data_IF_432630697257
#
_entry.id   IF_432630697257
#
_cell.length_a   1.000
_cell.length_b   1.000
_cell.length_c   1.000
_cell.angle_alpha   90.00
_cell.angle_beta   90.00
_cell.angle_gamma   90.00
#
_symmetry.space_group_name_H-M   'P 1'
#
loop_
_entity.id
_entity.type
_entity.pdbx_description
1 polymer ?
#
# COMPACT_ATOMS: atom_id res chain seq x y z
N UNK A 1 47.01 75.71 -45.33
CA UNK A 1 47.49 74.52 -44.98
C UNK A 1 47.14 74.25 -43.11
N UNK A 2 45.81 73.83 -43.05
CA UNK A 2 45.19 73.32 -41.86
C UNK A 2 45.65 72.42 -41.07
N UNK A 3 46.32 71.91 -40.01
CA UNK A 3 46.51 70.73 -39.59
C UNK A 3 45.27 70.03 -38.77
N UNK A 4 44.78 68.58 -39.05
CA UNK A 4 43.83 68.15 -38.41
C UNK A 4 44.86 67.84 -37.00
N UNK A 5 43.47 68.12 -35.94
CA UNK A 5 43.62 67.55 -34.40
C UNK A 5 43.55 65.89 -33.99
N UNK A 6 44.26 65.42 -33.56
CA UNK A 6 43.95 64.12 -32.93
C UNK A 6 42.62 63.40 -32.01
N UNK A 7 42.38 62.59 -32.23
CA UNK A 7 41.34 62.17 -31.31
C UNK A 7 42.05 61.20 -29.92
N UNK A 8 41.38 62.08 -28.48
CA UNK A 8 41.92 61.52 -27.45
C UNK A 8 41.21 59.94 -27.30
N UNK A 9 42.06 59.37 -26.44
CA UNK A 9 41.78 58.17 -26.03
C UNK A 9 41.13 58.30 -25.10
N UNK A 10 39.29 57.49 -24.87
CA UNK A 10 39.04 57.51 -23.75
C UNK A 10 39.26 56.39 -23.43
N UNK A 11 39.56 56.31 -22.07
CA UNK A 11 39.88 55.01 -20.80
C UNK A 11 38.49 54.65 -20.59
N UNK A 12 38.19 53.22 -20.65
CA UNK A 12 37.31 52.98 -20.41
C UNK A 12 37.11 52.11 -19.58
N UNK A 13 37.19 52.50 -17.96
CA UNK A 13 36.55 52.24 -17.24
C UNK A 13 35.67 50.87 -16.81
N UNK A 14 36.10 49.52 -17.12
CA UNK A 14 35.85 48.55 -16.73
C UNK A 14 35.03 47.94 -15.43
N UNK A 15 33.59 48.91 -14.89
CA UNK A 15 33.38 48.14 -13.65
C UNK A 15 33.04 46.44 -13.81
N UNK A 16 33.37 46.18 -13.03
CA UNK A 16 33.75 44.21 -12.30
C UNK A 16 32.28 44.52 -11.86
N UNK A 17 31.18 43.37 -12.58
CA UNK A 17 30.29 43.46 -11.75
C UNK A 17 29.93 42.27 -11.15
N UNK A 18 29.93 42.57 -10.10
CA UNK A 18 29.66 41.01 -9.13
C UNK A 18 28.49 40.42 -9.00
N UNK A 19 28.59 39.48 -9.90
CA UNK A 19 27.92 38.60 -10.50
C UNK A 19 27.61 37.08 -9.80
N UNK A 20 27.88 37.52 -8.05
CA UNK A 20 27.65 36.42 -6.98
C UNK A 20 27.06 36.62 -5.64
N UNK A 21 25.87 35.88 -6.23
CA UNK A 21 24.72 36.35 -5.03
C UNK A 21 23.37 35.11 -5.67
N UNK A 22 23.13 35.34 -6.54
CA UNK A 22 21.97 34.55 -7.20
C UNK A 22 21.84 32.85 -7.40
N UNK A 23 23.40 32.58 -7.46
CA UNK A 23 23.38 31.15 -7.64
C UNK A 23 23.44 30.40 -6.42
N UNK A 24 24.07 31.18 -4.95
CA UNK A 24 24.37 30.58 -3.54
C UNK A 24 22.67 29.95 -3.06
N UNK A 25 21.85 31.33 -2.84
CA UNK A 25 20.41 31.15 -2.81
C UNK A 25 19.76 30.62 -3.20
N UNK A 26 19.78 30.23 -4.53
CA UNK A 26 18.54 28.89 -4.81
C UNK A 26 18.65 27.36 -4.67
N UNK A 27 20.70 27.39 -4.47
CA UNK A 27 20.88 25.80 -4.30
C UNK A 27 20.83 25.47 -2.69
N UNK A 28 20.91 26.71 -1.92
CA UNK A 28 20.23 26.42 -0.54
C UNK A 28 18.86 26.16 -0.02
N UNK A 29 18.31 27.19 -1.04
CA UNK A 29 16.53 26.68 -0.88
C UNK A 29 15.78 25.31 -1.39
N UNK A 30 16.58 24.81 -2.31
CA UNK A 30 16.52 23.56 -2.95
C UNK A 30 16.17 22.04 -1.75
N UNK A 31 17.86 22.40 -1.22
CA UNK A 31 18.54 21.71 -0.39
C UNK A 31 17.46 21.88 0.95
N UNK A 32 17.25 22.67 1.30
CA UNK A 32 16.26 23.16 2.32
C UNK A 32 14.66 22.21 1.92
N UNK A 33 14.19 22.81 1.05
CA UNK A 33 12.69 21.97 0.36
C UNK A 33 12.90 20.69 0.38
N UNK A 34 14.09 20.08 -0.19
CA UNK A 34 13.99 18.98 0.06
C UNK A 34 14.02 17.96 0.95
N UNK A 35 14.96 18.18 2.31
CA UNK A 35 14.96 17.87 3.38
C UNK A 35 13.59 18.17 4.10
N UNK A 36 13.14 19.34 4.13
CA UNK A 36 11.13 19.21 4.60
C UNK A 36 10.92 18.54 3.98
N UNK A 37 10.56 18.04 2.67
CA UNK A 37 9.80 17.31 1.87
C UNK A 37 9.95 15.56 2.26
N UNK A 38 11.46 15.30 2.50
CA UNK A 38 11.35 13.64 2.64
C UNK A 38 10.89 13.42 4.16
N UNK A 39 11.19 14.43 5.10
CA UNK A 39 10.75 14.87 6.72
C UNK A 39 9.44 14.56 6.56
N UNK A 40 8.29 15.46 6.27
CA UNK A 40 7.16 14.82 5.80
C UNK A 40 6.64 13.85 5.37
N UNK A 41 7.45 12.85 4.01
CA UNK A 41 7.35 11.80 3.88
C UNK A 41 7.33 10.75 4.52
N UNK A 42 8.66 10.89 5.61
CA UNK A 42 8.93 10.15 6.37
C UNK A 42 7.64 10.24 7.65
N UNK A 43 7.06 11.06 8.22
CA UNK A 43 6.40 11.20 9.39
C UNK A 43 5.13 10.65 8.81
N UNK A 44 4.55 10.81 7.45
CA UNK A 44 3.13 10.61 6.93
C UNK A 44 3.20 8.98 6.74
N UNK A 45 4.22 8.24 6.63
CA UNK A 45 4.92 6.85 6.30
C UNK A 45 4.47 6.39 7.74
N UNK A 46 5.32 6.60 9.08
CA UNK A 46 5.35 6.60 10.13
C UNK A 46 4.16 6.15 10.84
N UNK A 47 3.02 7.06 10.46
CA UNK A 47 1.63 7.52 10.62
C UNK A 47 1.06 6.63 9.99
N UNK A 48 0.79 6.47 8.61
CA UNK A 48 0.17 5.34 7.89
C UNK A 48 0.69 3.96 8.35
N UNK A 49 1.74 3.44 8.86
CA UNK A 49 1.76 2.10 8.99
C UNK A 49 1.53 2.11 10.78
N UNK A 50 1.64 3.09 11.65
CA UNK A 50 0.91 3.03 13.14
C UNK A 50 -0.60 2.74 13.30
N UNK A 51 -1.49 2.73 11.88
CA UNK A 51 -2.69 2.63 11.80
C UNK A 51 -3.01 1.85 11.25
N UNK A 52 -2.21 0.44 10.56
CA UNK A 52 -1.90 -0.60 9.60
C UNK A 52 -2.95 -1.12 11.11
N UNK A 53 -4.03 -1.75 9.67
CA UNK A 53 -4.30 -3.45 10.78
C UNK A 53 -4.21 -4.59 9.67
N UNK A 54 -4.53 -5.80 10.22
CA UNK A 54 -4.61 -7.55 9.59
C UNK A 54 -6.01 -7.55 10.02
N UNK A 55 -6.86 -8.32 8.87
CA UNK A 55 -7.78 -9.05 8.86
C UNK A 55 -7.46 -10.29 8.57
N UNK A 56 -7.34 -11.67 9.92
CA UNK A 56 -7.26 -12.59 9.55
C UNK A 56 -8.59 -13.72 9.13
N UNK A 57 -8.63 -13.98 7.78
CA UNK A 57 -9.78 -15.13 7.39
C UNK A 57 -9.92 -16.38 7.54
N UNK A 58 -10.63 -17.40 8.70
CA UNK A 58 -10.01 -18.68 9.09
C UNK A 58 -11.71 -19.35 8.52
N UNK A 59 -11.62 -20.07 6.92
CA UNK A 59 -12.72 -20.58 6.61
C UNK A 59 -12.88 -22.05 6.94
N UNK A 60 -13.80 -22.61 7.36
CA UNK A 60 -13.77 -23.81 7.65
C UNK A 60 -14.89 -24.50 6.61
N UNK A 61 -13.99 -25.50 6.13
CA UNK A 61 -14.82 -26.04 4.53
C UNK A 61 -15.37 -27.35 5.02
N UNK A 62 -16.57 -27.70 4.48
CA UNK A 62 -16.74 -29.34 4.48
C UNK A 62 -15.72 -30.25 4.52
N UNK A 63 -15.77 -31.56 5.21
CA UNK A 63 -14.41 -32.04 4.98
C UNK A 63 -13.89 -32.64 3.28
N UNK A 64 -12.62 -32.31 3.08
CA UNK A 64 -12.14 -32.80 1.93
C UNK A 64 -12.34 -31.46 1.06
N UNK A 65 -12.71 -30.24 1.40
CA UNK A 65 -13.07 -29.46 -0.08
C UNK A 65 -12.10 -28.09 0.86
N UNK A 66 -10.79 -28.42 1.32
CA UNK A 66 -10.05 -27.48 0.55
C UNK A 66 -10.02 -27.38 -0.56
N UNK A 67 -8.86 -28.34 -0.87
CA UNK A 67 -8.36 -28.32 -2.21
C UNK A 67 -9.54 -27.39 -3.51
N UNK A 68 -10.98 -27.68 -3.25
CA UNK A 68 -11.85 -27.13 -4.24
C UNK A 68 -12.15 -25.63 -3.99
N UNK A 69 -12.08 -24.96 -2.84
CA UNK A 69 -11.84 -23.76 -1.95
C UNK A 69 -10.82 -22.99 -2.69
N UNK A 70 -9.36 -23.48 -2.46
CA UNK A 70 -8.29 -23.53 -3.02
C UNK A 70 -8.26 -23.06 -4.52
N UNK A 71 -8.88 -23.74 -5.25
CA UNK A 71 -9.02 -23.31 -6.53
C UNK A 71 -9.74 -22.16 -7.07
N UNK A 72 -10.81 -22.30 -6.32
CA UNK A 72 -11.36 -20.78 -6.40
C UNK A 72 -10.93 -19.22 -5.98
N UNK A 73 -10.26 -19.64 -4.80
CA UNK A 73 -9.22 -18.58 -4.41
C UNK A 73 -7.93 -17.96 -5.33
N UNK A 74 -7.24 -18.90 -5.82
CA UNK A 74 -6.80 -18.72 -7.28
C UNK A 74 -7.00 -17.08 -8.08
N UNK A 75 -8.36 -17.46 -8.16
CA UNK A 75 -9.03 -16.39 -9.37
C UNK A 75 -9.78 -14.74 -8.30
N UNK A 76 -10.19 -15.62 -7.08
CA UNK A 76 -10.24 -14.29 -5.93
C UNK A 76 -9.12 -13.58 -5.87
N UNK A 77 -8.31 -13.96 -5.79
CA UNK A 77 -6.81 -13.44 -5.01
C UNK A 77 -6.89 -12.55 -6.48
N UNK A 78 -7.28 -12.70 -7.23
CA UNK A 78 -6.83 -11.52 -8.92
C UNK A 78 -7.98 -10.14 -8.31
N UNK A 79 -9.29 -10.44 -8.30
CA UNK A 79 -9.79 -9.80 -8.03
C UNK A 79 -9.73 -8.40 -6.53
N UNK A 80 -9.04 -9.28 -5.38
CA UNK A 80 -8.59 -8.93 -3.95
C UNK A 80 -7.26 -8.00 -4.60
N UNK A 81 -6.81 -8.26 -5.24
CA UNK A 81 -5.46 -7.37 -5.78
C UNK A 81 -6.02 -5.95 -6.92
N UNK A 82 -7.31 -6.62 -7.76
CA UNK A 82 -7.91 -5.72 -8.41
C UNK A 82 -8.57 -4.30 -7.86
N UNK A 83 -9.52 -4.80 -6.48
CA UNK A 83 -9.95 -4.03 -5.34
C UNK A 83 -9.03 -3.55 -4.49
N UNK A 84 -7.87 -3.24 -4.68
CA UNK A 84 -6.60 -2.83 -3.36
C UNK A 84 -6.76 -3.43 -2.25
N UNK A 85 -6.91 -4.92 -1.96
CA UNK A 85 -6.87 -5.80 -1.13
C UNK A 85 -5.19 -5.85 -1.30
N UNK A 86 -4.38 -5.71 0.36
CA UNK A 86 -3.06 -6.09 0.00
C UNK A 86 -3.14 -7.44 0.83
N UNK A 87 -3.00 -8.96 0.14
CA UNK A 87 -3.20 -9.92 1.13
C UNK A 87 -1.85 -10.37 1.20
N UNK A 88 -1.11 -11.09 2.35
CA UNK A 88 -0.40 -10.85 2.80
C UNK A 88 0.12 -12.72 2.52
N UNK A 89 -0.76 -13.48 2.43
CA UNK A 89 -0.74 -14.59 1.74
C UNK A 89 -2.21 -15.70 2.42
N UNK A 90 -1.77 -16.67 1.60
CA UNK A 90 -3.00 -17.62 2.10
C UNK A 90 -2.24 -18.90 2.91
N UNK A 91 -2.69 -20.10 3.23
CA UNK A 91 -2.29 -21.19 4.14
C UNK A 91 -3.74 -21.96 3.97
N UNK A 92 -3.14 -23.59 3.86
CA UNK A 92 -3.96 -24.67 4.54
C UNK A 92 -2.68 -24.92 5.76
N UNK A 93 -3.57 -25.27 6.57
CA UNK A 93 -2.34 -25.85 8.15
C UNK A 93 -2.02 -27.39 7.58
N UNK A 94 -1.11 -27.63 8.30
CA UNK A 94 -0.06 -28.83 8.09
C UNK A 94 0.09 -29.53 8.85
N UNK A 95 -0.52 -30.52 8.91
CA UNK A 95 0.01 -31.61 10.10
C UNK A 95 -1.74 -32.67 10.53
N UNK A 96 -1.51 -33.34 11.28
CA UNK A 96 -2.68 -34.26 11.93
C UNK A 96 -3.52 -33.71 12.88
N UNK A 97 -3.35 -32.58 13.20
CA UNK A 97 -4.61 -31.71 13.97
C UNK A 97 -6.00 -32.00 13.33
N UNK A 98 -6.96 -32.45 13.95
CA UNK A 98 -8.26 -32.54 13.37
C UNK A 98 -8.81 -31.64 13.66
N UNK A 99 -8.57 -30.37 13.85
CA UNK A 99 -9.69 -29.29 15.13
C UNK A 99 -9.04 -28.02 13.38
N UNK A 100 -7.86 -28.42 12.85
CA UNK A 100 -7.54 -27.77 11.70
C UNK A 100 -7.51 -28.33 10.28
N UNK A 101 -7.85 -29.67 10.16
CA UNK A 101 -7.54 -30.59 8.80
C UNK A 101 -8.48 -30.03 7.64
N UNK A 102 -9.27 -29.00 7.98
CA UNK A 102 -10.93 -28.98 6.89
C UNK A 102 -10.43 -26.80 7.06
N UNK A 103 -9.50 -26.38 7.13
CA UNK A 103 -9.42 -24.92 7.21
C UNK A 103 -8.27 -24.04 5.88
N UNK A 104 -8.99 -23.23 5.63
CA UNK A 104 -8.45 -22.38 4.75
C UNK A 104 -8.08 -20.88 5.50
N UNK A 105 -7.05 -20.42 5.32
CA UNK A 105 -6.64 -19.53 6.06
C UNK A 105 -6.14 -18.51 4.83
N UNK A 106 -6.32 -16.71 5.11
CA UNK A 106 -5.41 -15.57 4.36
C UNK A 106 -5.21 -14.63 5.89
N UNK A 107 -4.34 -13.52 4.95
CA UNK A 107 -4.68 -12.91 5.92
C UNK A 107 -4.42 -11.67 5.22
N UNK A 108 -5.06 -10.01 5.32
CA UNK A 108 -4.88 -9.29 4.54
C UNK A 108 -4.61 -8.11 5.56
N UNK A 109 -3.18 -7.42 5.02
CA UNK A 109 -3.13 -6.23 5.41
C UNK A 109 -3.62 -4.48 4.86
N UNK A 110 -4.53 -4.20 5.93
CA UNK A 110 -4.87 -2.96 5.81
C UNK A 110 -4.31 -1.22 5.95
N UNK A 111 -4.29 -0.37 5.35
CA UNK A 111 -4.27 0.66 5.82
C UNK A 111 -4.96 1.56 7.03
N UNK A 112 -5.65 1.20 7.24
CA UNK A 112 -7.07 1.11 8.52
C UNK A 112 -8.49 0.89 8.00
N UNK A 113 -9.46 0.89 9.28
CA UNK A 113 -10.44 0.11 8.94
C UNK A 113 -11.34 0.62 7.76
N UNK A 114 -11.60 1.90 7.56
CA UNK A 114 -12.13 2.40 6.78
C UNK A 114 -11.55 2.47 5.32
N UNK A 115 -10.43 1.84 4.85
CA UNK A 115 -9.85 1.40 3.73
C UNK A 115 -10.51 0.02 3.62
N UNK A 116 -10.19 -1.22 4.28
CA UNK A 116 -10.87 -2.28 4.68
C UNK A 116 -12.33 -2.17 4.24
N UNK A 117 -12.91 -1.73 4.52
CA UNK A 117 -14.42 -1.24 4.75
C UNK A 117 -14.64 -1.01 2.99
N UNK A 118 -13.89 0.09 2.57
CA UNK A 118 -14.50 0.60 0.95
C UNK A 118 -14.21 -0.93 0.37
N UNK A 119 -12.69 -1.23 0.66
CA UNK A 119 -12.07 -2.43 -0.50
C UNK A 119 -13.01 -3.45 -0.76
N UNK A 120 -13.44 -3.94 0.39
CA UNK A 120 -14.75 -5.04 0.75
C UNK A 120 -15.74 -4.89 0.10
N UNK A 121 -16.58 -3.63 0.61
CA UNK A 121 -17.60 -2.97 -0.15
C UNK A 121 -17.52 -2.68 -2.04
N UNK A 122 -16.27 -2.88 -2.34
CA UNK A 122 -16.08 -2.60 -3.45
C UNK A 122 -15.61 -3.90 -3.71
N UNK A 123 -15.04 -5.03 -3.51
CA UNK A 123 -15.02 -6.30 -3.69
C UNK A 123 -16.47 -6.80 -4.01
N UNK A 124 -17.52 -6.85 -2.88
CA UNK A 124 -18.68 -7.47 -2.86
C UNK A 124 -19.58 -6.89 -3.26
N UNK A 125 -19.64 -5.94 -4.42
CA UNK A 125 -19.99 -5.47 -5.30
C UNK A 125 -20.30 -6.25 -6.70
N UNK A 126 -18.48 -6.54 -7.04
CA UNK A 126 -17.98 -6.92 -8.08
C UNK A 126 -18.67 -8.55 -8.56
N UNK A 127 -19.47 -8.58 -10.13
CA UNK A 127 -20.12 -9.22 -10.49
C UNK A 127 -19.55 -10.59 -10.44
N UNK A 128 -18.09 -10.61 -10.78
CA UNK A 128 -17.44 -11.77 -10.88
C UNK A 128 -17.56 -12.53 -9.59
N UNK A 129 -16.51 -11.52 -8.41
CA UNK A 129 -16.75 -12.26 -6.78
C UNK A 129 -17.98 -13.17 -6.50
N UNK A 130 -19.14 -12.38 -6.75
CA UNK A 130 -20.35 -12.91 -6.14
C UNK A 130 -20.73 -14.20 -7.03
N UNK A 131 -20.28 -14.66 -8.45
CA UNK A 131 -20.18 -15.81 -9.25
C UNK A 131 -18.86 -16.50 -8.22
N UNK A 132 -17.89 -16.28 -7.94
CA UNK A 132 -17.48 -17.11 -7.28
C UNK A 132 -17.65 -17.45 -6.02
N UNK A 133 -18.24 -16.31 -4.68
CA UNK A 133 -19.03 -16.45 -3.49
C UNK A 133 -20.08 -17.74 -3.59
N UNK A 134 -20.89 -17.64 -4.77
CA UNK A 134 -21.64 -18.87 -5.31
C UNK A 134 -21.12 -20.18 -5.15
N UNK A 135 -20.57 -20.09 -6.03
CA UNK A 135 -19.51 -21.50 -6.10
C UNK A 135 -18.76 -22.07 -4.74
N UNK A 136 -18.14 -20.96 -3.80
CA UNK A 136 -17.32 -21.63 -2.59
C UNK A 136 -18.73 -21.56 -1.63
N UNK A 137 -20.00 -21.39 -1.63
CA UNK A 137 -20.90 -21.85 -0.78
C UNK A 137 -21.13 -22.57 -0.42
N UNK A 138 -21.55 -23.85 -1.04
CA UNK A 138 -21.70 -25.10 -0.94
C UNK A 138 -20.08 -26.16 -0.31
N UNK A 139 -19.01 -25.36 -0.22
CA UNK A 139 -17.56 -25.53 0.25
C UNK A 139 -17.66 -25.80 1.32
N UNK A 140 -17.84 -24.87 2.32
CA UNK A 140 -18.00 -24.40 3.13
C UNK A 140 -19.04 -24.62 4.31
N UNK A 141 -18.57 -24.83 5.63
CA UNK A 141 -19.30 -25.70 7.23
C UNK A 141 -20.68 -24.55 6.91
N UNK A 142 -21.50 -24.60 7.83
CA UNK A 142 -22.33 -23.43 8.00
C UNK A 142 -22.84 -23.79 9.89
N UNK A 143 -22.58 -22.38 10.71
CA UNK A 143 -22.95 -22.54 11.32
C UNK A 143 -24.57 -21.58 11.46
N UNK A 144 -25.37 -22.50 11.91
CA UNK A 144 -26.94 -22.35 11.32
C UNK A 144 -26.75 -21.68 10.31
N UNK A 145 -27.59 -20.92 10.01
CA UNK A 145 -27.91 -20.39 8.62
C UNK A 145 -26.54 -19.09 8.13
N UNK A 146 -25.80 -18.85 8.62
CA UNK A 146 -24.47 -18.41 8.32
C UNK A 146 -23.46 -19.08 8.15
N UNK A 147 -22.25 -19.08 7.04
CA UNK A 147 -21.18 -19.76 6.72
C UNK A 147 -19.96 -19.39 7.95
N UNK A 148 -19.57 -20.89 8.59
CA UNK A 148 -18.64 -20.57 9.08
C UNK A 148 -17.03 -20.46 8.67
N UNK A 149 -16.91 -18.87 8.92
CA UNK A 149 -15.69 -17.96 8.63
C UNK A 149 -15.60 -16.97 9.88
N UNK A 150 -14.46 -17.44 10.80
CA UNK A 150 -14.40 -16.48 11.30
C UNK A 150 -13.27 -14.98 10.83
N UNK A 151 -13.60 -14.12 11.28
CA UNK A 151 -13.01 -12.78 10.88
C UNK A 151 -12.24 -12.37 11.91
N UNK A 152 -11.24 -11.73 11.89
CA UNK A 152 -10.41 -10.94 13.11
C UNK A 152 -9.73 -9.61 12.74
N UNK A 153 -9.56 -9.01 12.98
CA UNK A 153 -9.70 -7.88 13.29
C UNK A 153 -8.23 -7.73 14.12
N UNK A 154 -6.85 -7.67 13.66
CA UNK A 154 -5.98 -6.98 14.50
C UNK A 154 -4.66 -6.07 14.10
N UNK A 155 -4.25 -5.35 15.52
CA UNK A 155 -3.23 -4.14 15.80
C UNK A 155 -1.98 -5.22 15.75
N UNK A 156 -0.81 -4.42 14.78
CA UNK A 156 0.47 -5.31 15.34
C UNK A 156 1.35 -5.13 16.53
N UNK A 157 1.72 -5.91 17.16
CA UNK A 157 2.24 -5.24 18.66
C UNK A 157 3.56 -4.42 18.23
N UNK A 158 3.84 -3.58 19.04
CA UNK A 158 4.83 -2.74 18.73
C UNK A 158 6.41 -3.67 18.68
N UNK A 159 6.92 -4.78 19.07
CA UNK A 159 7.35 -5.43 18.92
C UNK A 159 6.92 -6.85 17.30
N UNK A 160 6.18 -6.60 16.75
CA UNK A 160 6.02 -7.33 15.59
C UNK A 160 6.90 -6.54 14.31
N UNK A 161 7.53 -7.68 13.89
CA UNK A 161 7.81 -7.36 12.60
C UNK A 161 7.21 -6.83 11.28
N UNK A 162 5.97 -6.89 11.56
CA UNK A 162 4.84 -6.73 10.15
C UNK A 162 4.23 -5.43 11.07
N UNK A 163 4.47 -4.51 10.20
CA UNK A 163 3.88 -3.42 10.89
C UNK A 163 3.27 -2.97 9.75
#
# INVERSE_FOLDING_TARGET
MEAYPKPTRAVAHRRKSKRWSACGIAVLSFAAGSLLTARLMHLNQVKADSNRIFELMVYHTMPGKVPALEAIFRDVSKLQTKHDMNVVGYWVPGGDDPAWANTFIYLVAHPNREEANKNWDALHTDPAFREYRAQAAPLIERAGEAYKVDEVYMHPADFSAMK
#
